data_IF_203457024415
#
_entry.id   IF_203457024415
#
_cell.length_a   1.000
_cell.length_b   1.000
_cell.length_c   1.000
_cell.angle_alpha   90.00
_cell.angle_beta   90.00
_cell.angle_gamma   90.00
#
_symmetry.space_group_name_H-M   'P 1'
#
loop_
_entity.id
_entity.type
_entity.pdbx_description
1 polymer ?
#
# COMPACT_ATOMS: atom_id res chain seq x y z
N UNK A 1 -5.43 -3.95 30.55
CA UNK A 1 -4.76 -4.82 29.84
C UNK A 1 -3.03 -4.74 29.32
N UNK A 2 -2.48 -5.68 29.51
CA UNK A 2 -0.96 -5.10 29.08
C UNK A 2 -0.50 -5.48 27.49
N UNK A 3 -1.26 -5.93 26.92
CA UNK A 3 -1.41 -6.27 25.51
C UNK A 3 -2.71 -6.19 25.03
N UNK A 4 -2.66 -5.61 23.52
CA UNK A 4 -4.19 -5.60 22.84
C UNK A 4 -3.55 -5.68 21.54
N UNK A 5 -3.99 -6.42 20.89
CA UNK A 5 -4.37 -6.81 19.23
C UNK A 5 -5.52 -7.13 18.48
N UNK A 6 -5.13 -6.40 17.29
CA UNK A 6 -6.16 -6.01 16.35
C UNK A 6 -6.05 -6.69 15.05
N UNK A 7 -7.10 -7.60 14.71
CA UNK A 7 -7.06 -7.67 13.47
C UNK A 7 -7.88 -6.69 12.64
N UNK A 8 -7.28 -6.51 11.79
CA UNK A 8 -7.76 -5.52 10.47
C UNK A 8 -7.70 -5.92 9.23
N UNK A 9 -8.65 -5.74 8.45
CA UNK A 9 -9.18 -5.81 6.94
C UNK A 9 -10.27 -6.21 6.88
N UNK A 10 -10.70 -5.92 5.44
CA UNK A 10 -12.27 -5.37 4.67
C UNK A 10 -12.61 -6.51 4.36
N UNK A 11 -13.75 -7.08 3.98
CA UNK A 11 -14.64 -8.36 4.39
C UNK A 11 -14.51 -8.30 2.91
N UNK A 12 -14.11 -7.71 1.68
CA UNK A 12 -13.88 -8.12 0.24
C UNK A 12 -12.42 -8.99 -0.04
N UNK A 13 -11.84 -8.72 1.16
CA UNK A 13 -10.28 -9.09 0.61
C UNK A 13 -9.93 -10.47 1.72
N UNK A 14 -9.11 -11.12 1.15
CA UNK A 14 -8.71 -12.78 1.97
C UNK A 14 -7.85 -12.51 2.27
N UNK A 15 -6.81 -11.12 2.84
CA UNK A 15 -5.80 -10.94 4.03
C UNK A 15 -6.24 -10.67 4.94
N UNK A 16 -5.97 -10.20 5.99
CA UNK A 16 -6.23 -9.83 7.77
C UNK A 16 -4.62 -9.21 7.91
N UNK A 17 -4.36 -8.22 8.51
CA UNK A 17 -3.32 -7.68 9.24
C UNK A 17 -3.63 -7.57 10.54
N UNK A 18 -3.06 -8.42 11.60
CA UNK A 18 -3.14 -8.27 12.89
C UNK A 18 -1.78 -7.66 12.84
N UNK A 19 -2.35 -6.32 14.28
CA UNK A 19 -1.39 -5.55 14.22
C UNK A 19 -1.46 -4.90 15.94
N UNK A 20 0.05 -4.90 16.71
CA UNK A 20 0.04 -4.57 18.13
C UNK A 20 -0.89 -3.13 18.31
N UNK A 21 -1.85 -2.82 19.15
CA UNK A 21 -2.18 -1.65 19.61
C UNK A 21 -1.94 -1.54 20.84
N UNK A 22 -1.31 -2.11 21.83
CA UNK A 22 -0.36 -1.82 22.80
C UNK A 22 -0.13 -3.09 23.49
N UNK A 23 1.44 -2.64 24.21
CA UNK A 23 2.03 -4.06 24.37
C UNK A 23 3.23 -3.00 25.54
N UNK A 24 2.91 -3.88 27.11
CA UNK A 24 3.86 -3.62 28.00
C UNK A 24 4.92 -4.33 28.11
N UNK A 25 5.31 -5.01 27.22
CA UNK A 25 6.32 -5.97 27.17
C UNK A 25 7.28 -5.44 25.67
N UNK A 26 7.14 -4.77 24.71
CA UNK A 26 7.87 -4.57 23.85
C UNK A 26 7.40 -3.27 22.98
N UNK A 27 8.18 -3.09 21.85
CA UNK A 27 7.60 -2.33 20.53
C UNK A 27 5.96 -2.56 19.97
N UNK A 28 5.39 -1.52 19.30
CA UNK A 28 4.08 -2.05 19.36
C UNK A 28 4.20 -1.93 17.14
N UNK A 29 5.15 -1.71 16.77
CA UNK A 29 5.57 -1.39 15.58
C UNK A 29 6.10 -2.74 14.66
N UNK A 30 5.51 -3.82 14.74
CA UNK A 30 5.39 -5.13 14.50
C UNK A 30 3.93 -5.68 13.88
N UNK A 31 3.61 -5.62 12.11
CA UNK A 31 2.70 -6.66 12.27
C UNK A 31 2.79 -7.75 11.85
N UNK A 32 1.65 -8.36 12.01
CA UNK A 32 1.07 -10.22 11.29
C UNK A 32 0.60 -10.02 9.81
N UNK A 33 0.57 -10.81 8.77
CA UNK A 33 -0.58 -10.62 7.48
C UNK A 33 -0.82 -12.04 7.68
N UNK A 34 -2.06 -12.72 6.95
CA UNK A 34 -2.66 -13.90 7.30
C UNK A 34 -3.35 -13.65 5.87
N UNK A 35 -3.84 -15.01 5.50
CA UNK A 35 -4.70 -15.12 4.06
C UNK A 35 -5.53 -15.63 4.82
N UNK A 36 -7.00 -15.57 4.57
CA UNK A 36 -8.49 -16.29 4.86
C UNK A 36 -8.42 -17.79 4.30
N UNK A 37 -8.15 -18.81 4.59
CA UNK A 37 -8.30 -19.99 4.07
C UNK A 37 -9.50 -20.48 4.31
N UNK A 38 -9.66 -21.63 3.59
CA UNK A 38 -11.08 -22.20 4.09
C UNK A 38 -10.88 -23.13 5.80
N UNK A 39 -9.67 -23.86 6.02
CA UNK A 39 -9.25 -24.14 7.00
C UNK A 39 -8.82 -22.91 8.50
N UNK A 40 -9.05 -21.87 7.78
CA UNK A 40 -8.65 -20.91 9.11
C UNK A 40 -7.97 -19.61 8.30
N UNK A 41 -7.28 -19.23 9.55
CA UNK A 41 -5.92 -18.08 9.11
C UNK A 41 -4.76 -18.92 9.15
N UNK A 42 -4.29 -18.71 7.50
CA UNK A 42 -2.41 -19.33 7.35
C UNK A 42 -1.64 -17.77 7.48
N UNK A 43 -0.93 -18.23 7.49
CA UNK A 43 0.57 -17.09 7.67
C UNK A 43 0.89 -16.18 6.25
N UNK A 44 1.14 -15.40 6.09
CA UNK A 44 1.80 -15.29 5.17
C UNK A 44 3.26 -14.85 5.08
N UNK A 45 4.01 -15.69 4.80
CA UNK A 45 5.66 -15.18 4.97
C UNK A 45 6.21 -14.00 4.17
N UNK A 46 5.57 -14.48 2.97
CA UNK A 46 6.54 -13.04 2.04
C UNK A 46 4.56 -12.06 1.61
N UNK A 47 4.39 -10.56 2.59
CA UNK A 47 3.84 -10.15 1.99
C UNK A 47 3.94 -9.41 1.30
N UNK A 48 4.95 -9.20 0.70
CA UNK A 48 5.25 -8.58 -0.35
C UNK A 48 4.75 -8.79 -1.96
N UNK A 49 4.86 -10.10 -1.88
CA UNK A 49 4.52 -10.68 -2.95
C UNK A 49 2.56 -10.72 -3.22
N UNK A 50 1.71 -10.27 -2.20
CA UNK A 50 0.51 -10.07 -2.31
C UNK A 50 0.42 -8.40 -2.94
N UNK A 51 1.26 -7.51 -3.00
CA UNK A 51 1.19 -6.47 -3.40
C UNK A 51 1.90 -6.19 -4.45
N UNK A 52 2.67 -7.18 -5.19
CA UNK A 52 3.02 -7.73 -6.11
C UNK A 52 2.56 -8.10 -7.49
N UNK A 53 1.72 -7.25 -8.68
CA UNK A 53 1.25 -7.99 -9.71
C UNK A 53 2.23 -9.06 -10.29
N UNK A 54 1.95 -10.31 -10.93
CA UNK A 54 3.27 -10.90 -11.63
C UNK A 54 3.75 -10.40 -13.01
N UNK A 55 4.70 -10.41 -12.84
CA UNK A 55 5.02 -9.62 -13.96
C UNK A 55 5.73 -11.02 -14.81
N UNK A 56 4.71 -10.95 -15.40
CA UNK A 56 4.91 -11.53 -16.86
C UNK A 56 5.48 -10.90 -18.69
N UNK A 57 4.80 -9.22 -18.02
CA UNK A 57 5.11 -8.09 -19.17
C UNK A 57 5.58 -6.90 -18.16
N UNK A 58 6.60 -5.94 -18.89
CA UNK A 58 6.57 -5.01 -18.32
C UNK A 58 5.43 -4.30 -18.68
N UNK A 59 4.64 -3.72 -17.65
CA UNK A 59 3.49 -2.60 -17.73
C UNK A 59 3.81 -0.98 -17.74
N UNK A 60 3.86 -0.63 -18.65
CA UNK A 60 3.68 1.23 -18.69
C UNK A 60 2.79 1.38 -17.35
N UNK A 61 3.61 2.42 -16.65
CA UNK A 61 3.19 3.86 -15.96
C UNK A 61 2.90 2.61 -14.61
N UNK A 62 3.69 1.72 -14.15
CA UNK A 62 3.74 0.83 -13.09
C UNK A 62 5.12 0.81 -12.47
N UNK A 63 5.03 1.25 -11.19
CA UNK A 63 6.54 1.61 -10.38
C UNK A 63 6.22 0.67 -9.04
N UNK A 64 7.56 0.25 -8.72
CA UNK A 64 7.49 -0.46 -7.43
C UNK A 64 8.29 0.31 -6.32
N UNK A 65 7.58 0.45 -5.17
CA UNK A 65 7.63 1.28 -4.27
C UNK A 65 7.97 0.36 -2.65
N UNK A 66 9.21 0.73 -1.75
CA UNK A 66 9.07 0.28 -0.41
C UNK A 66 8.14 1.12 0.41
N UNK A 67 7.28 0.40 0.74
CA UNK A 67 6.64 1.12 1.98
C UNK A 67 7.15 0.97 3.23
N UNK A 68 6.87 1.41 4.43
CA UNK A 68 7.05 1.18 5.82
C UNK A 68 5.27 0.34 6.20
N UNK A 69 5.08 -0.67 6.89
CA UNK A 69 4.12 -0.53 7.56
C UNK A 69 4.58 -1.27 8.82
N UNK A 70 4.52 -0.67 10.08
CA UNK A 70 5.20 -0.42 10.88
C UNK A 70 6.44 -0.28 10.94
N UNK A 71 7.14 -0.91 11.79
CA UNK A 71 8.43 -1.58 11.15
C UNK A 71 9.03 -2.15 10.04
N UNK A 72 8.23 -2.91 8.93
CA UNK A 72 8.39 -4.16 8.55
C UNK A 72 7.92 -3.46 6.43
N UNK A 73 9.17 -3.39 6.52
CA UNK A 73 9.14 -2.57 4.75
C UNK A 73 8.12 -3.97 3.68
N UNK A 74 7.37 -3.40 3.09
CA UNK A 74 6.33 -4.22 2.40
C UNK A 74 6.50 -3.02 0.69
N UNK A 75 6.91 -4.12 -0.11
CA UNK A 75 6.96 -3.41 -1.62
C UNK A 75 5.80 -3.80 -2.02
N UNK A 76 5.12 -2.39 -2.08
CA UNK A 76 3.78 -1.76 -3.43
C UNK A 76 4.24 -1.42 -4.48
N UNK A 77 3.26 -2.83 -5.51
CA UNK A 77 2.98 -1.60 -6.63
C UNK A 77 2.22 0.04 -6.82
N UNK A 78 3.03 0.42 -7.09
CA UNK A 78 2.00 2.08 -7.54
C UNK A 78 1.68 2.09 -9.22
N UNK A 79 0.64 2.26 -9.74
CA UNK A 79 -0.03 2.32 -10.70
C UNK A 79 -0.20 4.31 -11.36
N UNK A 80 0.18 4.23 -12.41
CA UNK A 80 -0.54 5.36 -12.84
C UNK A 80 -1.22 5.68 -14.39
N UNK A 81 -2.09 5.92 -14.57
CA UNK A 81 -2.86 6.32 -16.04
C UNK A 81 -2.49 7.80 -16.54
N UNK A 82 -1.82 7.94 -17.36
CA UNK A 82 -2.00 9.28 -18.18
C UNK A 82 -2.46 9.08 -19.36
N UNK A 83 -2.84 9.90 -19.85
CA UNK A 83 -3.78 10.53 -20.96
C UNK A 83 -3.74 12.34 -21.20
N UNK A 84 -3.35 12.28 -22.01
CA UNK A 84 -3.57 13.48 -22.95
C UNK A 84 -4.69 14.31 -23.17
N UNK A 85 -5.06 15.53 -22.09
CA UNK A 85 -5.84 15.84 -22.39
C UNK A 85 -6.04 16.70 -24.07
N UNK A 86 -7.08 17.10 -24.52
CA UNK A 86 -7.37 17.97 -25.88
C UNK A 86 -6.45 19.41 -25.19
N UNK A 87 -6.18 20.10 -25.89
CA UNK A 87 -5.72 22.09 -26.33
C UNK A 87 -6.91 22.18 -25.70
N UNK A 88 -6.72 23.36 -24.39
CA UNK A 88 -7.93 24.24 -23.89
C UNK A 88 -8.36 23.14 -22.83
N UNK A 89 -8.86 21.94 -22.54
CA UNK A 89 -9.30 21.30 -21.35
C UNK A 89 -8.59 21.13 -20.35
N UNK A 90 -9.55 21.54 -19.15
CA UNK A 90 -8.61 21.33 -17.92
C UNK A 90 -8.26 19.82 -17.19
N UNK A 91 -6.93 19.26 -17.05
CA UNK A 91 -6.47 17.87 -16.72
C UNK A 91 -7.00 17.85 -15.57
N UNK A 92 -7.22 16.61 -15.69
CA UNK A 92 -7.92 16.21 -14.27
C UNK A 92 -6.90 15.12 -13.47
N UNK A 93 -7.05 15.39 -12.16
CA UNK A 93 -6.11 14.72 -11.41
C UNK A 93 -7.25 13.58 -10.29
N UNK A 94 -7.14 12.16 -10.35
CA UNK A 94 -7.72 11.28 -9.38
C UNK A 94 -6.77 10.32 -8.63
N UNK A 95 -6.51 10.24 -7.24
CA UNK A 95 -5.80 9.82 -6.18
C UNK A 95 -6.57 8.53 -5.39
N UNK A 96 -5.45 7.72 -5.56
CA UNK A 96 -6.54 6.39 -4.63
C UNK A 96 -5.20 6.43 -3.57
N UNK A 97 -5.38 6.15 -2.43
CA UNK A 97 -4.19 5.73 -1.59
C UNK A 97 -3.46 6.82 -1.38
N UNK A 98 -3.78 7.59 -1.83
CA UNK A 98 -2.64 8.99 -1.47
C UNK A 98 -3.52 10.10 -1.44
N UNK A 99 -2.48 11.17 -0.07
CA UNK A 99 -3.21 12.68 -0.06
C UNK A 99 -2.64 12.93 -1.54
N UNK A 100 -3.81 13.71 -2.11
CA UNK A 100 -3.91 14.61 -3.16
C UNK A 100 -3.22 16.07 -3.31
N UNK A 101 -3.34 16.29 -1.92
CA UNK A 101 -2.64 17.42 -1.79
C UNK A 101 -1.29 17.63 -2.36
N UNK A 102 -0.49 16.42 -1.48
CA UNK A 102 0.67 16.01 -1.31
C UNK A 102 1.54 15.70 -2.18
N UNK A 103 0.35 14.96 -3.29
CA UNK A 103 0.69 14.39 -4.88
C UNK A 103 1.01 15.66 -5.43
N UNK A 104 0.46 16.88 -5.57
CA UNK A 104 0.20 17.91 -6.34
C UNK A 104 1.37 18.67 -6.00
N UNK A 105 2.01 18.95 -4.51
CA UNK A 105 3.37 19.49 -4.24
C UNK A 105 4.44 19.08 -4.81
N UNK A 106 4.36 17.32 -4.37
CA UNK A 106 5.23 16.58 -5.27
C UNK A 106 5.55 16.91 -7.09
N UNK A 107 4.43 16.88 -7.75
CA UNK A 107 4.19 17.45 -9.02
C UNK A 107 4.70 18.49 -8.98
N UNK A 108 4.53 19.65 -8.61
CA UNK A 108 5.31 20.68 -8.42
C UNK A 108 6.18 21.71 -8.51
N UNK A 109 6.94 20.72 -7.36
CA UNK A 109 8.58 20.42 -7.13
C UNK A 109 9.15 19.79 -8.73
N UNK A 110 8.72 18.38 -9.34
CA UNK A 110 9.12 18.14 -10.29
C UNK A 110 9.09 19.05 -11.48
N UNK A 111 8.04 19.46 -11.43
CA UNK A 111 7.69 20.66 -13.21
C UNK A 111 8.79 22.05 -12.97
N UNK A 112 8.95 22.51 -11.64
CA UNK A 112 9.97 23.20 -11.56
C UNK A 112 10.96 23.38 -11.58
N UNK A 113 11.95 21.83 -11.46
CA UNK A 113 13.07 21.59 -11.37
C UNK A 113 13.69 20.67 -12.60
N UNK A 114 12.54 20.10 -13.30
CA UNK A 114 13.03 19.34 -14.96
C UNK A 114 12.82 19.81 -15.50
#
# INVERSE_FOLDING_TARGET
VDTVLSFEGERSHQYRILRTIKNRFGGTDEIGVFAMEGSGLAEVANPSSLFLTSRDEAVSGTAIFPALEGTRPVLCEIQALVVRVPSGATPRRAVVGWDSGRLAMLLAVLEARC
#
